data_IF_828499931258
#
_entry.id   IF_828499931258
#
_cell.length_a   1.000
_cell.length_b   1.000
_cell.length_c   1.000
_cell.angle_alpha   90.00
_cell.angle_beta   90.00
_cell.angle_gamma   90.00
#
_symmetry.space_group_name_H-M   'P 1'
#
loop_
_entity.id
_entity.type
_entity.pdbx_description
1 polymer ?
#
# COMPACT_ATOMS: atom_id res chain seq x y z
N UNK A 1 -3.91 16.61 25.05
CA UNK A 1 -3.51 15.27 24.50
C UNK A 1 -2.65 15.65 23.22
N UNK A 2 -1.65 14.79 22.81
CA UNK A 2 -1.55 14.75 21.78
C UNK A 2 -2.24 14.30 20.74
N UNK A 3 -1.91 14.99 19.48
CA UNK A 3 -2.78 14.56 18.07
C UNK A 3 -2.08 13.42 17.28
N UNK A 4 -2.84 12.66 16.99
CA UNK A 4 -2.25 11.41 16.22
C UNK A 4 -3.14 11.24 15.00
N UNK A 5 -1.89 10.76 14.00
CA UNK A 5 -2.47 10.82 12.61
C UNK A 5 -1.83 9.35 12.09
N UNK A 6 -2.78 8.79 10.98
CA UNK A 6 -2.44 7.52 10.02
C UNK A 6 -1.70 8.13 8.41
N UNK A 7 -0.66 8.26 8.42
CA UNK A 7 -0.01 8.16 6.62
C UNK A 7 -0.88 6.98 5.71
N UNK A 8 -1.78 7.23 5.28
CA UNK A 8 -1.78 6.66 4.18
C UNK A 8 -1.65 6.31 3.02
N UNK A 9 -0.58 5.98 2.09
CA UNK A 9 -0.24 5.85 0.92
C UNK A 9 -0.23 4.63 -0.29
N UNK A 10 -1.53 4.54 0.16
CA UNK A 10 -1.50 2.87 -0.69
C UNK A 10 -2.89 2.34 -0.42
N UNK A 11 -3.57 1.10 -0.46
CA UNK A 11 -4.78 0.71 -0.17
C UNK A 11 -5.31 1.25 1.24
N UNK A 12 -4.51 0.95 2.23
CA UNK A 12 -5.03 2.18 3.47
C UNK A 12 -5.98 3.69 2.81
N UNK A 13 -5.77 4.29 1.89
CA UNK A 13 -6.46 5.20 1.58
C UNK A 13 -8.00 4.64 1.42
N UNK A 14 -7.92 3.97 0.53
CA UNK A 14 -9.64 3.26 -0.26
C UNK A 14 -10.18 2.45 0.94
N UNK A 15 -9.47 1.72 2.00
CA UNK A 15 -9.43 0.90 2.91
C UNK A 15 -8.71 0.86 4.29
N UNK A 16 -9.43 1.79 5.00
CA UNK A 16 -8.82 2.17 6.53
C UNK A 16 -9.22 0.61 7.48
N UNK A 17 -10.17 -0.04 7.17
CA UNK A 17 -10.83 -1.21 7.98
C UNK A 17 -11.29 -0.80 9.15
N UNK A 18 -12.43 -1.85 9.29
CA UNK A 18 -13.34 -1.67 10.47
C UNK A 18 -13.11 -1.20 11.64
N UNK A 19 -11.66 -1.18 12.35
CA UNK A 19 -10.84 -0.58 13.28
C UNK A 19 -10.75 0.71 13.32
N UNK A 20 -10.30 1.16 11.93
CA UNK A 20 -9.34 2.36 11.73
C UNK A 20 -10.70 3.28 11.26
N UNK A 21 -11.42 3.05 10.25
CA UNK A 21 -12.51 3.75 10.07
C UNK A 21 -13.41 4.62 10.72
N UNK A 22 -14.03 3.99 11.99
CA UNK A 22 -15.21 4.62 13.02
C UNK A 22 -14.44 5.63 13.58
N UNK A 23 -12.79 5.79 13.87
CA UNK A 23 -12.18 6.73 14.84
C UNK A 23 -11.44 7.79 13.82
N UNK A 24 -11.79 7.63 12.18
CA UNK A 24 -11.34 8.64 11.62
C UNK A 24 -12.04 9.88 12.13
N UNK A 25 -11.12 11.29 12.32
CA UNK A 25 -11.77 12.05 12.79
C UNK A 25 -12.47 13.07 11.30
N UNK A 26 -10.75 13.46 10.72
CA UNK A 26 -10.04 13.95 9.55
C UNK A 26 -9.51 13.18 8.92
N UNK A 27 -9.60 13.73 7.38
CA UNK A 27 -8.71 12.85 6.16
C UNK A 27 -7.94 14.14 5.44
N UNK A 28 -6.57 14.37 5.96
CA UNK A 28 -5.78 15.63 5.24
C UNK A 28 -4.86 14.26 4.35
N UNK A 29 -5.51 15.15 2.64
CA UNK A 29 -5.30 14.89 1.28
C UNK A 29 -3.98 15.71 1.13
N UNK A 30 -3.36 15.09 -0.17
CA UNK A 30 -2.22 15.34 -1.01
C UNK A 30 -0.78 16.08 0.31
N UNK A 31 -0.83 15.18 1.26
CA UNK A 31 0.31 15.51 1.68
C UNK A 31 1.72 14.63 1.10
N UNK A 32 2.80 15.00 1.12
CA UNK A 32 3.45 14.42 0.54
C UNK A 32 4.76 13.66 1.37
N UNK A 33 4.59 12.35 0.66
CA UNK A 33 5.37 11.39 1.95
C UNK A 33 6.52 11.89 1.93
N UNK A 34 7.42 12.07 3.33
CA UNK A 34 8.61 12.10 3.22
C UNK A 34 9.82 11.10 3.06
N UNK A 35 9.27 10.06 2.49
CA UNK A 35 10.26 8.84 2.02
C UNK A 35 9.90 9.13 0.38
N UNK A 36 10.67 8.24 -0.49
CA UNK A 36 10.39 8.10 -1.71
C UNK A 36 9.67 6.52 -1.53
N UNK A 37 8.29 6.34 -2.51
CA UNK A 37 8.00 5.11 -2.46
C UNK A 37 7.68 4.29 -4.44
N UNK A 38 7.82 3.08 -4.08
CA UNK A 38 8.01 2.78 -5.62
C UNK A 38 6.89 1.26 -5.60
N UNK A 39 6.79 0.53 -6.49
CA UNK A 39 6.56 -0.83 -6.43
C UNK A 39 6.86 -1.81 -5.84
N UNK A 40 8.17 -1.66 -5.30
CA UNK A 40 9.14 -2.92 -4.57
C UNK A 40 8.84 -3.83 -4.18
N UNK A 41 7.61 -4.25 -3.87
CA UNK A 41 7.24 -5.40 -2.96
C UNK A 41 6.22 -6.53 -3.51
N UNK A 42 6.76 -7.60 -4.15
CA UNK A 42 5.42 -8.88 -4.16
C UNK A 42 4.71 -9.17 -2.73
N UNK A 43 3.86 -9.09 -2.78
CA UNK A 43 2.82 -9.18 -1.44
C UNK A 43 1.91 -10.81 -1.75
N UNK A 44 2.28 -11.34 -1.14
CA UNK A 44 1.75 -12.95 -0.89
C UNK A 44 0.34 -13.37 -0.63
N UNK A 45 -0.17 -12.18 -0.17
CA UNK A 45 -1.36 -11.86 0.26
C UNK A 45 -1.92 -11.25 -1.13
N UNK A 46 -1.68 -11.52 -2.25
CA UNK A 46 -2.16 -11.00 -3.43
C UNK A 46 -1.66 -11.67 -4.46
N UNK A 47 -1.36 -12.98 -4.21
CA UNK A 47 -0.71 -13.63 -5.13
C UNK A 47 0.24 -13.45 -5.94
N UNK A 48 1.67 -12.72 -5.34
CA UNK A 48 2.33 -11.82 -5.70
C UNK A 48 2.40 -10.75 -6.51
N UNK A 49 1.59 -10.30 -6.94
CA UNK A 49 1.37 -8.79 -6.80
C UNK A 49 2.34 -7.56 -6.59
N UNK A 50 2.73 -6.83 -7.46
CA UNK A 50 3.67 -5.87 -6.95
C UNK A 50 2.78 -4.66 -6.48
N UNK A 51 3.33 -4.29 -4.96
CA UNK A 51 2.65 -3.25 -3.84
C UNK A 51 3.99 -2.19 -3.84
N UNK A 52 3.43 -0.95 -3.25
CA UNK A 52 3.88 0.38 -2.93
C UNK A 52 4.27 0.19 -1.81
N UNK A 53 6.03 0.40 -1.47
CA UNK A 53 6.28 0.53 -0.13
C UNK A 53 7.48 1.48 -0.48
N UNK A 54 8.04 2.26 0.73
CA UNK A 54 9.57 2.99 0.89
C UNK A 54 10.25 2.72 0.63
N UNK A 55 11.21 2.99 -0.05
CA UNK A 55 12.31 2.65 -0.89
C UNK A 55 13.66 3.73 -0.40
N UNK A 56 14.81 3.19 -0.12
CA UNK A 56 16.01 3.81 0.19
C UNK A 56 16.51 4.79 -1.43
N UNK A 57 16.45 4.00 -2.37
CA UNK A 57 16.71 4.41 -3.50
C UNK A 57 15.71 3.99 -5.14
N UNK A 58 16.08 5.03 -5.66
CA UNK A 58 14.86 5.24 -6.75
C UNK A 58 13.29 5.42 -5.95
N UNK A 59 12.11 5.21 -6.89
CA UNK A 59 10.84 5.98 -6.13
C UNK A 59 11.29 7.75 -6.30
N UNK A 60 9.92 8.03 -5.77
CA UNK A 60 9.76 9.32 -5.36
C UNK A 60 8.71 9.50 -4.61
N UNK A 61 8.81 10.68 -3.70
CA UNK A 61 7.47 10.75 -2.65
C UNK A 61 6.24 11.42 -3.76
N UNK A 62 5.90 10.55 -2.97
CA UNK A 62 4.18 10.79 -3.53
C UNK A 62 3.24 11.67 -2.53
N UNK A 63 1.87 11.85 -3.12
CA UNK A 63 1.15 12.36 -2.87
C UNK A 63 0.18 11.05 -1.49
N UNK A 64 -0.30 11.44 -0.76
CA UNK A 64 -0.16 10.18 0.77
C UNK A 64 -1.72 11.02 1.10
N UNK A 65 -2.30 10.61 1.95
CA UNK A 65 -3.62 11.19 3.20
C UNK A 65 -3.22 10.64 4.39
N UNK A 66 -3.21 11.78 5.50
CA UNK A 66 -3.12 11.65 6.86
C UNK A 66 -4.75 11.61 7.33
N UNK A 67 -4.73 10.25 7.96
CA UNK A 67 -6.06 9.80 8.82
C UNK A 67 -5.58 10.97 10.26
N UNK A 68 -6.19 11.74 10.64
CA UNK A 68 -6.38 12.35 11.99
C UNK A 68 -7.04 11.91 12.84
N UNK A 69 -7.25 11.21 14.07
CA UNK A 69 -7.50 10.09 14.64
C UNK A 69 -8.53 10.80 15.91
N UNK A 70 -9.53 10.48 16.10
CA UNK A 70 -10.40 11.28 17.65
C UNK A 70 -8.97 11.19 18.83
N UNK A 71 -9.52 12.11 19.34
CA UNK A 71 -9.18 12.80 20.30
C UNK A 71 -8.96 11.53 21.76
N UNK A 72 -8.18 11.46 22.08
CA UNK A 72 -8.18 10.30 23.07
C UNK A 72 -7.77 8.91 22.84
N UNK A 73 -7.35 8.63 21.26
CA UNK A 73 -6.87 7.70 20.71
C UNK A 73 -5.20 7.49 21.51
N UNK A 74 -5.26 6.59 22.61
CA UNK A 74 -3.85 6.56 22.52
C UNK A 74 -2.73 5.84 21.73
N UNK A 75 -1.36 6.25 21.18
CA UNK A 75 -0.58 5.89 20.97
C UNK A 75 -0.33 4.20 20.43
N UNK A 76 -0.55 3.43 21.69
CA UNK A 76 -0.39 1.96 21.65
C UNK A 76 -1.67 1.66 20.66
N UNK A 77 -2.51 2.15 20.94
CA UNK A 77 -4.06 1.30 20.46
C UNK A 77 -4.02 2.10 18.86
N UNK A 78 -3.33 3.01 18.54
CA UNK A 78 -3.36 3.69 17.14
C UNK A 78 -2.08 2.27 16.46
N UNK A 79 -0.89 2.48 17.14
CA UNK A 79 -0.27 1.63 16.51
C UNK A 79 -0.61 0.17 16.69
N UNK A 80 -1.20 -0.65 17.23
CA UNK A 80 -2.37 -1.66 17.33
C UNK A 80 -3.08 -1.74 16.16
N UNK A 81 -4.02 -0.96 16.04
CA UNK A 81 -5.11 -0.60 15.02
C UNK A 81 -4.01 -1.20 13.86
N UNK A 82 -3.29 -0.44 13.67
CA UNK A 82 -2.78 0.29 12.24
C UNK A 82 -2.07 -1.80 11.74
N UNK A 83 -1.32 -1.91 13.01
CA UNK A 83 -0.90 -3.41 12.65
C UNK A 83 -1.75 -4.63 12.68
N UNK A 84 -2.58 -4.30 13.02
CA UNK A 84 -3.83 -5.51 12.67
C UNK A 84 -4.06 -5.19 11.67
N UNK A 85 -4.63 -4.35 10.92
CA UNK A 85 -4.92 -3.37 10.01
C UNK A 85 -4.06 -4.39 8.71
N UNK A 86 -2.94 -4.12 8.74
CA UNK A 86 -1.88 -4.39 8.14
C UNK A 86 -1.58 -5.92 7.68
N UNK A 87 -1.46 -6.62 9.15
CA UNK A 87 -1.63 -8.15 9.13
C UNK A 87 -2.80 -8.71 9.08
N UNK A 88 -3.89 -8.26 8.76
CA UNK A 88 -5.09 -8.85 8.81
C UNK A 88 -5.71 -9.61 9.80
N UNK A 89 -5.12 -9.08 10.83
CA UNK A 89 -5.80 -9.67 12.37
C UNK A 89 -7.01 -8.73 12.89
N UNK A 90 -7.81 -7.89 12.37
CA UNK A 90 -8.32 -6.66 12.86
C UNK A 90 -9.70 -7.81 13.35
N UNK A 91 -10.27 -6.60 14.77
CA UNK A 91 -10.97 -7.67 15.47
C UNK A 91 -10.44 -8.85 16.52
N UNK A 92 -9.35 -8.31 16.18
CA UNK A 92 -8.72 -9.38 17.63
C UNK A 92 -7.80 -8.71 18.76
N UNK A 93 -7.83 -9.20 19.43
CA UNK A 93 -6.82 -8.48 20.85
C UNK A 93 -5.39 -8.86 21.33
N UNK A 94 -4.69 -8.67 19.63
CA UNK A 94 -3.31 -9.20 19.67
C UNK A 94 -3.32 -7.21 19.68
N UNK A 95 -1.90 -7.38 20.10
CA UNK A 95 -1.06 -6.09 20.43
C UNK A 95 0.47 -5.89 19.44
N UNK A 96 0.92 -5.07 18.77
CA UNK A 96 1.35 -4.74 17.77
C UNK A 96 2.92 -4.77 19.17
N UNK A 97 3.96 -5.49 18.37
CA UNK A 97 5.04 -5.55 19.70
C UNK A 97 5.79 -5.64 18.64
N UNK A 98 7.08 -4.40 18.64
CA UNK A 98 8.42 -4.19 17.52
C UNK A 98 9.00 -5.06 17.61
N UNK A 99 9.58 -5.50 16.49
CA UNK A 99 10.41 -6.43 16.05
C UNK A 99 12.07 -6.40 17.03
N UNK A 100 12.45 -6.88 17.56
CA UNK A 100 13.63 -6.99 17.83
C UNK A 100 14.47 -6.95 16.99
N UNK A 101 13.92 -8.01 16.08
CA UNK A 101 15.56 -7.95 15.01
C UNK A 101 14.57 -7.74 13.68
N UNK A 102 15.32 -6.53 12.58
CA UNK A 102 14.56 -5.67 11.85
C UNK A 102 15.05 -6.76 10.60
N UNK A 103 13.42 -7.54 10.11
CA UNK A 103 13.92 -8.09 8.64
C UNK A 103 12.79 -7.37 7.32
N UNK A 104 13.04 -7.52 6.14
CA UNK A 104 12.43 -7.02 4.75
C UNK A 104 11.04 -7.61 4.82
N UNK A 105 10.81 -8.66 5.56
CA UNK A 105 9.50 -9.28 5.57
C UNK A 105 8.66 -8.75 6.70
N UNK A 106 8.88 -8.55 7.67
CA UNK A 106 7.89 -7.48 9.00
C UNK A 106 7.90 -6.61 8.86
N UNK A 107 6.17 -6.35 8.84
CA UNK A 107 5.76 -4.68 8.64
C UNK A 107 6.54 -4.56 10.45
N UNK A 108 6.86 -3.06 10.26
CA UNK A 108 7.36 -2.22 11.26
C UNK A 108 5.70 -1.10 10.84
N UNK A 109 5.48 -0.38 12.32
CA UNK A 109 5.19 1.14 12.62
C UNK A 109 6.58 1.95 12.80
N UNK A 110 6.31 3.26 12.12
CA UNK A 110 7.49 3.72 12.21
C UNK A 110 6.63 5.06 12.66
N UNK A 111 6.94 5.99 13.42
CA UNK A 111 6.67 7.57 13.79
C UNK A 111 7.58 8.69 13.32
N UNK A 112 6.73 9.42 12.30
CA UNK A 112 6.87 11.13 12.58
C UNK A 112 6.46 11.87 13.34
N UNK A 113 6.98 13.06 14.12
CA UNK A 113 6.77 13.57 15.18
C UNK A 113 6.99 15.10 14.11
N UNK A 114 5.77 16.03 14.66
CA UNK A 114 5.81 17.15 14.59
C UNK A 114 5.22 17.36 12.87
N UNK A 115 4.53 16.29 12.17
CA UNK A 115 4.65 15.87 10.66
C UNK A 115 2.99 16.97 10.37
N UNK A 116 3.23 18.01 9.55
CA UNK A 116 1.83 18.47 8.61
C UNK A 116 0.87 18.96 10.25
N UNK A 117 1.40 19.44 10.97
CA UNK A 117 0.72 20.09 12.07
C UNK A 117 -0.34 19.27 12.87
N UNK A 118 0.70 18.07 13.29
CA UNK A 118 0.13 16.68 13.79
C UNK A 118 1.28 15.98 14.82
N UNK A 119 0.98 15.86 16.18
CA UNK A 119 2.07 15.81 16.86
C UNK A 119 2.78 14.19 16.46
N UNK A 120 2.38 13.34 16.24
CA UNK A 120 2.42 11.83 16.36
C UNK A 120 1.80 11.33 15.14
N UNK A 121 2.45 11.20 13.80
CA UNK A 121 2.16 10.39 12.56
C UNK A 121 2.45 9.05 12.54
N UNK A 122 1.78 8.37 12.53
CA UNK A 122 1.99 6.71 12.37
C UNK A 122 2.03 6.28 10.18
N UNK A 123 2.75 5.60 10.49
CA UNK A 123 3.01 4.89 8.96
C UNK A 123 3.64 3.46 8.86
N UNK A 124 2.98 2.76 7.69
CA UNK A 124 3.52 1.51 8.11
C UNK A 124 4.92 1.45 7.15
N UNK A 125 6.23 0.56 7.28
CA UNK A 125 7.13 0.12 6.64
C UNK A 125 7.32 -1.05 6.45
N UNK A 126 7.41 -1.91 5.40
CA UNK A 126 7.78 -2.89 4.68
C UNK A 126 8.77 -2.97 3.99
N UNK A 127 10.04 -4.10 4.09
CA UNK A 127 11.05 -3.78 3.38
C UNK A 127 10.77 -4.34 1.56
N UNK A 128 11.93 -3.58 0.78
CA UNK A 128 11.41 -4.22 -0.50
C UNK A 128 11.62 -5.75 -0.03
N UNK A 129 11.42 -6.71 -1.64
CA UNK A 129 11.73 -8.16 -1.49
C UNK A 129 11.98 -8.20 -3.19
N UNK A 130 11.38 -7.07 -4.16
CA UNK A 130 11.58 -7.73 -5.63
C UNK A 130 12.86 -7.21 -5.82
N UNK A 131 13.24 -8.23 -6.64
CA UNK A 131 15.18 -7.76 -7.18
C UNK A 131 15.32 -7.02 -8.40
N UNK A 132 16.20 -6.54 -8.68
CA UNK A 132 16.23 -5.68 -9.77
C UNK A 132 15.08 -5.29 -10.81
N UNK A 133 14.33 -4.45 -9.90
CA UNK A 133 12.99 -4.05 -9.91
C UNK A 133 12.87 -3.02 -11.42
N UNK A 134 11.89 -3.41 -12.16
CA UNK A 134 11.48 -3.16 -13.70
C UNK A 134 10.62 -3.14 -13.87
N UNK A 135 10.05 -2.25 -15.54
CA UNK A 135 8.71 -2.41 -15.27
C UNK A 135 8.08 -3.36 -15.88
N UNK A 136 8.74 -4.53 -16.27
CA UNK A 136 8.64 -5.57 -17.18
C UNK A 136 8.16 -7.02 -16.24
N UNK A 137 8.85 -6.37 -15.10
CA UNK A 137 9.22 -7.92 -14.15
C UNK A 137 8.04 -7.25 -13.34
N UNK A 138 7.26 -6.18 -12.97
CA UNK A 138 6.27 -5.70 -12.43
C UNK A 138 5.00 -6.15 -13.12
N UNK A 139 4.87 -5.90 -14.51
CA UNK A 139 3.89 -6.49 -15.41
C UNK A 139 3.74 -8.08 -15.04
N UNK A 140 4.77 -8.77 -15.28
CA UNK A 140 4.67 -10.10 -15.02
C UNK A 140 4.12 -10.45 -13.92
N UNK A 141 4.31 -10.10 -13.13
CA UNK A 141 3.86 -9.89 -11.11
C UNK A 141 2.75 -9.78 -11.03
N UNK A 142 1.86 -8.82 -12.17
CA UNK A 142 0.94 -8.49 -12.07
C UNK A 142 -0.31 -9.31 -12.54
N UNK A 143 0.30 -9.60 -14.09
CA UNK A 143 -0.54 -10.42 -14.83
C UNK A 143 -0.56 -11.74 -13.95
N UNK A 144 0.15 -12.44 -13.50
CA UNK A 144 0.24 -13.60 -13.22
C UNK A 144 -0.02 -13.83 -11.81
N UNK A 145 -0.73 -12.22 -11.01
CA UNK A 145 -1.74 -12.69 -9.83
C UNK A 145 -3.20 -12.19 -10.58
N UNK A 146 -3.59 -11.68 -11.48
CA UNK A 146 -4.56 -11.12 -11.86
C UNK A 146 -4.72 -12.91 -12.74
N UNK A 147 -4.28 -13.69 -13.16
CA UNK A 147 -5.23 -14.89 -13.32
C UNK A 147 -4.93 -16.07 -12.64
N UNK A 148 -4.64 -14.87 -11.37
CA UNK A 148 -4.85 -16.46 -10.37
C UNK A 148 -5.87 -16.09 -9.51
N UNK A 149 -6.26 -16.38 -8.22
CA UNK A 149 -7.78 -16.07 -6.95
C UNK A 149 -7.63 -15.08 -6.45
N UNK A 150 -6.34 -14.18 -6.81
CA UNK A 150 -6.45 -12.84 -6.08
C UNK A 150 -7.32 -12.09 -6.96
N UNK A 151 -7.13 -12.43 -8.55
CA UNK A 151 -7.90 -11.83 -9.98
C UNK A 151 -9.59 -11.89 -9.68
N UNK A 152 -10.04 -13.10 -9.08
CA UNK A 152 -11.09 -13.40 -8.84
C UNK A 152 -11.66 -12.70 -8.12
N UNK A 153 -10.81 -12.29 -6.87
CA UNK A 153 -11.63 -11.17 -5.92
C UNK A 153 -10.95 -9.73 -6.11
N UNK A 154 -10.57 -9.61 -7.02
CA UNK A 154 -9.87 -8.13 -7.04
C UNK A 154 -8.78 -7.32 -6.47
N UNK A 155 -7.90 -8.38 -5.87
CA UNK A 155 -6.90 -8.49 -4.65
C UNK A 155 -5.44 -7.99 -5.85
N UNK A 156 -5.71 -8.33 -6.78
CA UNK A 156 -4.31 -8.61 -7.72
C UNK A 156 -3.84 -7.27 -8.15
N UNK A 157 -2.41 -7.59 -8.60
CA UNK A 157 -1.41 -7.12 -9.62
C UNK A 157 -2.08 -5.69 -10.44
N UNK A 158 -3.18 -5.88 -11.28
CA UNK A 158 -3.84 -4.80 -12.19
C UNK A 158 -4.67 -4.12 -10.94
N UNK A 159 -5.54 -4.77 -10.74
CA UNK A 159 -6.46 -4.41 -9.72
C UNK A 159 -5.96 -3.02 -8.40
N UNK A 160 -4.73 -3.68 -8.34
CA UNK A 160 -3.95 -2.65 -7.15
C UNK A 160 -3.10 -1.50 -7.81
N UNK A 161 -2.76 -2.02 -9.12
CA UNK A 161 -2.59 -0.39 -9.93
C UNK A 161 -3.37 0.77 -9.96
N UNK A 162 -4.70 -0.32 -10.74
CA UNK A 162 -5.97 0.67 -10.86
C UNK A 162 -6.50 2.15 -9.77
N UNK A 163 -6.40 0.57 -8.89
CA UNK A 163 -6.56 1.96 -6.84
C UNK A 163 -5.62 2.52 -6.78
N UNK A 164 -4.23 2.45 -6.78
CA UNK A 164 -3.45 3.42 -6.62
C UNK A 164 -3.29 4.65 -7.45
N UNK A 165 -3.81 4.37 -9.17
CA UNK A 165 -3.91 5.64 -10.13
C UNK A 165 -5.03 6.50 -9.73
N UNK A 166 -5.90 5.78 -9.10
CA UNK A 166 -7.45 6.69 -8.81
C UNK A 166 -6.87 7.45 -7.44
N UNK A 167 -6.65 7.05 -7.01
CA UNK A 167 -5.36 7.85 -5.46
C UNK A 167 -4.64 9.00 -5.93
N UNK A 168 -4.55 9.01 -7.44
CA UNK A 168 -3.33 10.35 -7.77
C UNK A 168 -1.94 10.12 -7.19
N UNK A 169 -1.76 8.47 -6.74
CA UNK A 169 -0.30 8.21 -6.28
C UNK A 169 0.44 7.52 -7.90
N UNK A 170 1.56 8.53 -8.30
CA UNK A 170 2.43 7.88 -9.52
C UNK A 170 4.12 7.87 -9.01
N UNK A 171 4.57 7.06 -9.37
CA UNK A 171 6.02 6.30 -8.92
C UNK A 171 6.67 6.38 -10.44
N UNK A 172 7.63 6.45 -10.25
CA UNK A 172 8.91 6.47 -11.17
C UNK A 172 8.70 5.69 -12.60
N UNK A 173 8.02 3.86 -11.68
CA UNK A 173 8.51 2.97 -12.74
C UNK A 173 6.88 2.53 -13.11
N UNK A 174 5.81 3.62 -12.56
CA UNK A 174 4.43 3.25 -12.98
C UNK A 174 3.84 3.41 -14.57
N UNK A 175 4.20 4.29 -14.89
CA UNK A 175 3.73 4.46 -16.67
C UNK A 175 4.61 3.22 -17.37
N UNK A 176 5.78 3.06 -16.97
CA UNK A 176 6.56 1.79 -17.89
C UNK A 176 5.62 0.46 -17.70
N UNK A 177 5.27 0.15 -16.22
CA UNK A 177 4.86 -0.98 -15.93
C UNK A 177 3.12 -1.17 -16.61
N UNK A 178 2.88 0.23 -16.84
CA UNK A 178 0.92 -0.08 -17.10
C UNK A 178 1.33 -0.53 -18.88
N UNK A 179 2.25 0.55 -19.20
CA UNK A 179 2.65 -0.07 -20.86
C UNK A 179 2.99 -1.66 -20.81
N UNK A 180 3.99 -2.09 -19.85
CA UNK A 180 4.44 -3.67 -20.47
C UNK A 180 2.87 -4.78 -20.15
N UNK A 181 1.87 -4.36 -19.04
CA UNK A 181 0.75 -4.50 -18.63
C UNK A 181 0.01 -4.78 -20.27
N UNK A 182 -0.16 -3.93 -20.54
CA UNK A 182 -0.62 -3.77 -21.92
C UNK A 182 -0.38 -4.59 -23.36
N UNK A 183 0.97 -4.34 -23.32
CA UNK A 183 1.96 -4.87 -24.85
C UNK A 183 1.67 -6.71 -23.99
N UNK A 184 1.69 -7.12 -23.05
CA UNK A 184 1.72 -8.32 -23.08
C UNK A 184 0.18 -9.00 -22.69
N UNK A 185 -0.98 -8.41 -22.70
CA UNK A 185 -1.76 -8.57 -22.56
C UNK A 185 -2.44 -8.52 -23.91
N UNK A 186 -2.44 -7.53 -25.04
CA UNK A 186 -2.97 -7.24 -26.07
C UNK A 186 -3.92 -6.22 -25.42
N UNK A 187 -3.99 -5.63 -24.45
CA UNK A 187 -5.42 -4.66 -23.74
C UNK A 187 -5.20 -3.67 -24.55
N UNK A 188 -6.25 -2.66 -24.33
CA UNK A 188 -6.80 -1.48 -24.76
C UNK A 188 -6.32 -0.53 -23.22
N UNK A 189 -6.09 -1.12 -22.22
CA UNK A 189 -5.94 -0.41 -20.86
C UNK A 189 -6.17 -1.61 -20.22
N UNK A 190 -6.10 -1.35 -18.58
CA UNK A 190 -5.79 -1.43 -17.48
C UNK A 190 -7.27 -2.55 -17.12
N UNK A 191 -8.69 -2.24 -17.12
CA UNK A 191 -9.85 -2.73 -17.08
C UNK A 191 -9.85 -4.03 -18.02
N UNK A 192 -9.58 -3.81 -19.67
CA UNK A 192 -9.64 -4.74 -20.79
C UNK A 192 -8.31 -5.60 -20.30
N UNK A 193 -7.21 -5.29 -19.47
CA UNK A 193 -5.80 -6.27 -19.38
C UNK A 193 -6.76 -7.36 -17.99
N UNK A 194 -7.36 -6.47 -17.00
CA UNK A 194 -7.96 -7.34 -16.24
C UNK A 194 -8.62 -8.12 -16.61
N UNK A 195 -9.52 -7.99 -17.15
CA UNK A 195 -10.67 -8.82 -17.57
C UNK A 195 -9.99 -9.81 -18.66
N UNK A 196 -9.16 -9.67 -19.54
CA UNK A 196 -8.16 -11.00 -20.28
C UNK A 196 -7.55 -12.10 -19.22
N UNK A 197 -6.78 -11.34 -18.33
CA UNK A 197 -6.61 -12.42 -17.47
C UNK A 197 -7.58 -13.06 -16.83
N UNK A 198 -8.42 -12.59 -16.14
CA UNK A 198 -9.40 -13.00 -15.38
C UNK A 198 -10.35 -14.16 -16.56
N UNK A 199 -10.63 -14.36 -17.73
CA UNK A 199 -11.33 -15.08 -18.71
C UNK A 199 -10.10 -15.62 -19.63
N UNK A 200 -9.03 -15.72 -19.12
CA UNK A 200 -7.81 -17.09 -19.74
C UNK A 200 -7.64 -16.93 -21.14
N UNK A 201 -8.19 -15.35 -21.36
CA UNK A 201 -7.33 -14.96 -22.95
C UNK A 201 -6.18 -14.40 -23.41
N UNK A 202 -5.42 -14.57 -22.34
CA UNK A 202 -3.90 -14.07 -22.03
C UNK A 202 -2.82 -15.19 -21.69
#
# INVERSE_FOLDING_TARGET
MSSIGILAYGSLIEEPGKEIEPIILERRQRIETPFSIEFARSSSTRDGAPTVVPVESGGCPVYATIFVLEAGVSLDKAEDLLWRRETRNECSDKHYSPPTTPSPNRMVVKTLRDFEGIDVVLYTKLGVNISDINAEKLADLAIESAKSEAGRNRKDGISYLISVKRQGISTPLMSGYEKEIMRKTGASGLDDALSRCRDGTV
#
